data_IF_171426595788
#
_entry.id   IF_171426595788
#
_cell.length_a   1.000
_cell.length_b   1.000
_cell.length_c   1.000
_cell.angle_alpha   90.00
_cell.angle_beta   90.00
_cell.angle_gamma   90.00
#
_symmetry.space_group_name_H-M   'P 1'
#
loop_
_entity.id
_entity.type
_entity.pdbx_description
1 polymer ?
#
# COMPACT_ATOMS: atom_id res chain seq x y z
N UNK A 1 -21.51 -22.27 21.01
CA UNK A 1 -20.52 -21.68 21.19
C UNK A 1 -19.54 -22.16 21.10
N UNK A 2 -18.59 -23.75 20.74
CA UNK A 2 -17.54 -24.12 20.42
C UNK A 2 -17.82 -24.06 18.85
N UNK A 3 -18.87 -23.95 17.87
CA UNK A 3 -18.49 -23.69 16.88
C UNK A 3 -18.41 -22.51 16.06
N UNK A 4 -18.57 -21.63 16.91
CA UNK A 4 -18.10 -19.89 16.75
C UNK A 4 -16.72 -19.64 16.62
N UNK A 5 -16.01 -20.43 17.61
CA UNK A 5 -14.94 -20.22 18.06
C UNK A 5 -14.19 -21.20 16.88
N UNK A 6 -14.54 -21.79 16.06
CA UNK A 6 -13.23 -23.00 15.37
C UNK A 6 -13.42 -22.09 14.13
N UNK A 7 -14.98 -21.59 14.03
CA UNK A 7 -15.62 -21.04 12.89
C UNK A 7 -14.16 -19.55 12.62
N UNK A 8 -14.18 -18.95 13.57
CA UNK A 8 -13.28 -18.13 13.77
C UNK A 8 -11.93 -18.21 13.53
N UNK A 9 -11.63 -19.74 13.74
CA UNK A 9 -9.80 -19.70 13.92
C UNK A 9 -9.59 -20.76 12.11
N UNK A 10 -10.54 -21.23 11.59
CA UNK A 10 -10.24 -22.11 10.57
C UNK A 10 -10.91 -21.25 9.56
N UNK A 11 -11.50 -20.54 9.07
CA UNK A 11 -12.10 -19.98 8.25
C UNK A 11 -11.92 -18.45 8.31
N UNK A 12 -11.16 -17.83 7.92
CA UNK A 12 -10.84 -16.67 7.29
C UNK A 12 -11.76 -15.76 6.57
N UNK A 13 -12.00 -16.65 5.40
CA UNK A 13 -13.24 -16.10 4.70
C UNK A 13 -14.59 -16.01 4.80
N UNK A 14 -15.64 -15.70 5.73
CA UNK A 14 -16.79 -15.76 6.07
C UNK A 14 -16.95 -14.55 6.00
N UNK A 15 -18.40 -13.78 5.09
CA UNK A 15 -19.36 -12.70 4.87
C UNK A 15 -19.81 -12.50 6.77
N UNK A 16 -19.79 -13.35 7.48
CA UNK A 16 -20.13 -13.12 8.59
C UNK A 16 -19.22 -12.19 10.13
N UNK A 17 -18.10 -12.14 8.95
CA UNK A 17 -16.81 -11.59 9.86
C UNK A 17 -16.66 -9.64 9.66
N UNK A 18 -17.50 -9.49 8.06
CA UNK A 18 -17.23 -8.30 7.56
C UNK A 18 -17.45 -7.19 8.33
N UNK A 19 -18.07 -6.90 9.06
CA UNK A 19 -19.11 -5.74 10.04
C UNK A 19 -18.01 -5.69 11.71
N UNK A 20 -17.12 -6.59 11.81
CA UNK A 20 -16.34 -6.45 12.87
C UNK A 20 -15.81 -5.16 13.78
N UNK A 21 -15.84 -4.63 15.12
CA UNK A 21 -15.58 -3.40 14.68
C UNK A 21 -14.24 -3.72 15.67
N UNK A 22 -13.02 -2.87 15.36
CA UNK A 22 -11.38 -3.40 15.64
C UNK A 22 -11.46 -4.17 17.32
N UNK A 23 -12.08 -3.09 17.94
CA UNK A 23 -12.54 -3.20 19.83
C UNK A 23 -12.52 -5.04 20.09
N UNK A 24 -13.75 -5.29 19.32
CA UNK A 24 -14.32 -6.30 19.40
C UNK A 24 -13.33 -7.75 18.85
N UNK A 25 -13.14 -7.22 17.67
CA UNK A 25 -11.63 -8.08 17.43
C UNK A 25 -10.49 -8.22 18.03
N UNK A 26 -10.24 -7.11 18.91
CA UNK A 26 -8.60 -7.30 19.74
C UNK A 26 -9.37 -7.94 20.95
N UNK A 27 -10.57 -7.53 21.56
CA UNK A 27 -11.43 -8.63 22.53
C UNK A 27 -11.44 -10.00 22.36
N UNK A 28 -12.32 -10.48 21.15
CA UNK A 28 -12.25 -11.73 21.17
C UNK A 28 -11.10 -12.51 20.44
N UNK A 29 -9.96 -11.88 20.31
CA UNK A 29 -8.51 -12.48 19.80
C UNK A 29 -8.34 -12.36 20.93
N UNK A 30 -7.78 -11.83 22.22
CA UNK A 30 -7.75 -11.64 23.56
C UNK A 30 -8.38 -12.76 24.25
N UNK A 31 -9.61 -12.87 23.95
CA UNK A 31 -10.52 -14.16 24.60
C UNK A 31 -9.88 -15.19 23.98
N UNK A 32 -9.96 -15.25 22.51
CA UNK A 32 -9.10 -16.74 22.42
C UNK A 32 -7.94 -17.16 22.89
N UNK A 33 -6.96 -16.00 22.75
CA UNK A 33 -5.54 -15.91 23.28
C UNK A 33 -5.82 -16.85 25.17
N UNK A 34 -6.45 -16.17 25.71
CA UNK A 34 -7.01 -16.11 27.13
C UNK A 34 -7.56 -17.87 27.01
N UNK A 35 -8.69 -18.52 25.96
CA UNK A 35 -9.05 -19.74 25.84
C UNK A 35 -8.28 -20.33 25.64
N UNK A 36 -6.81 -20.09 24.67
CA UNK A 36 -5.72 -21.35 24.70
C UNK A 36 -4.53 -21.20 25.59
N UNK A 37 -4.12 -20.54 26.15
CA UNK A 37 -3.68 -20.39 27.51
C UNK A 37 -4.38 -20.70 28.36
N UNK A 38 -5.95 -21.07 29.25
CA UNK A 38 -6.31 -21.13 29.75
C UNK A 38 -6.25 -23.43 29.32
N UNK A 39 -6.91 -23.52 28.02
CA UNK A 39 -6.73 -24.96 27.70
C UNK A 39 -5.37 -25.52 28.06
N UNK A 40 -4.25 -24.74 27.61
CA UNK A 40 -2.84 -25.13 27.57
C UNK A 40 -2.65 -25.28 29.04
N UNK A 41 -3.14 -24.53 29.99
CA UNK A 41 -2.74 -24.60 31.75
C UNK A 41 -3.26 -25.66 32.01
N UNK A 42 -4.79 -26.10 31.68
CA UNK A 42 -5.34 -27.03 32.15
C UNK A 42 -4.47 -28.55 31.71
N UNK A 43 -3.94 -28.41 30.39
CA UNK A 43 -3.41 -29.36 29.73
C UNK A 43 -1.78 -29.88 30.09
N UNK A 44 -1.20 -28.90 30.81
CA UNK A 44 -0.02 -29.04 31.98
C UNK A 44 -0.37 -29.51 33.24
N UNK A 45 -1.73 -29.29 33.82
CA UNK A 45 -2.35 -30.03 34.77
C UNK A 45 -2.77 -31.29 34.96
N UNK A 46 -3.04 -31.27 33.62
CA UNK A 46 -3.70 -32.52 33.15
C UNK A 46 -2.24 -33.70 33.16
N UNK A 47 -1.30 -33.30 32.63
CA UNK A 47 0.26 -34.19 32.28
C UNK A 47 0.75 -34.09 33.56
N UNK A 48 0.91 -33.38 34.49
CA UNK A 48 1.14 -33.49 35.99
C UNK A 48 0.39 -34.53 36.74
N UNK A 49 -1.01 -34.51 37.27
CA UNK A 49 -1.33 -35.54 37.60
C UNK A 49 -1.17 -36.93 37.64
N UNK A 50 -1.27 -37.41 36.54
CA UNK A 50 -0.62 -38.83 36.16
C UNK A 50 0.54 -39.00 36.17
N UNK A 51 1.31 -38.24 36.40
CA UNK A 51 2.74 -38.40 36.38
C UNK A 51 3.43 -38.68 37.80
N UNK A 52 2.92 -37.61 38.50
CA UNK A 52 3.24 -37.83 39.87
C UNK A 52 2.29 -38.94 40.67
N UNK A 53 1.13 -39.28 40.37
CA UNK A 53 0.49 -40.07 41.04
C UNK A 53 0.67 -41.32 40.74
N UNK A 54 0.89 -41.83 39.13
CA UNK A 54 0.66 -43.02 38.49
C UNK A 54 2.31 -43.63 38.56
N UNK A 55 3.19 -42.70 38.38
CA UNK A 55 4.72 -43.57 38.27
C UNK A 55 4.73 -44.26 37.15
N UNK A 56 4.11 -44.03 36.44
CA UNK A 56 3.87 -45.72 35.45
C UNK A 56 4.73 -45.05 34.27
N UNK A 57 5.08 -46.04 33.15
CA UNK A 57 5.11 -46.13 31.86
C UNK A 57 4.00 -45.03 30.91
N UNK A 58 3.08 -45.38 31.33
CA UNK A 58 1.77 -45.10 30.64
C UNK A 58 1.42 -43.49 31.37
N UNK A 59 1.77 -43.41 32.56
CA UNK A 59 1.50 -41.98 32.89
C UNK A 59 2.37 -40.74 32.56
N UNK A 60 3.29 -41.38 31.96
CA UNK A 60 4.94 -40.50 31.33
C UNK A 60 4.57 -40.33 29.80
N UNK A 61 3.83 -41.53 28.98
CA UNK A 61 3.39 -40.87 27.75
C UNK A 61 2.34 -40.35 27.61
N UNK A 62 1.37 -40.35 28.45
CA UNK A 62 0.02 -38.98 28.57
C UNK A 62 0.52 -38.08 28.63
N UNK A 63 1.71 -37.44 29.93
CA UNK A 63 2.41 -35.92 30.16
C UNK A 63 2.99 -35.62 28.90
N UNK A 64 3.82 -36.76 28.44
CA UNK A 64 4.23 -35.98 27.26
C UNK A 64 3.53 -35.78 26.22
N UNK A 65 2.30 -36.59 25.32
CA UNK A 65 1.54 -36.06 24.98
C UNK A 65 0.51 -34.72 25.09
N UNK A 66 0.49 -34.43 26.40
CA UNK A 66 -0.48 -33.34 26.86
C UNK A 66 0.33 -32.00 27.08
N UNK A 67 1.69 -31.97 27.63
CA UNK A 67 2.62 -31.39 27.74
C UNK A 67 3.23 -30.33 26.22
N UNK A 68 3.48 -31.76 25.38
CA UNK A 68 3.73 -31.63 23.61
C UNK A 68 2.99 -30.52 23.38
N UNK A 69 1.44 -30.48 23.65
CA UNK A 69 0.40 -29.92 22.80
C UNK A 69 0.03 -28.54 23.42
N UNK A 70 0.69 -28.44 25.13
CA UNK A 70 0.44 -27.39 25.30
C UNK A 70 1.37 -26.44 24.94
N UNK A 71 2.38 -27.03 24.78
CA UNK A 71 4.02 -26.10 23.92
C UNK A 71 3.44 -25.69 22.87
N UNK A 72 2.90 -26.84 22.33
CA UNK A 72 2.63 -26.44 20.26
C UNK A 72 1.85 -25.02 20.73
N UNK A 73 0.70 -25.44 21.35
CA UNK A 73 0.15 -24.28 21.43
C UNK A 73 0.41 -22.47 21.82
N UNK A 74 1.32 -22.92 22.93
CA UNK A 74 1.98 -21.96 23.59
C UNK A 74 2.71 -21.02 23.19
N UNK A 75 3.71 -21.60 21.89
CA UNK A 75 4.45 -21.71 20.83
C UNK A 75 3.43 -20.66 19.53
N UNK A 76 3.32 -21.52 19.19
CA UNK A 76 1.79 -20.81 18.08
C UNK A 76 0.91 -19.86 18.40
N UNK A 77 0.88 -19.50 19.99
CA UNK A 77 0.34 -18.24 20.36
C UNK A 77 1.25 -16.96 20.17
N UNK A 78 2.81 -17.19 20.87
CA UNK A 78 4.05 -16.76 20.72
C UNK A 78 3.75 -15.92 19.34
N UNK A 79 4.20 -16.97 18.42
CA UNK A 79 4.63 -16.73 17.12
C UNK A 79 3.85 -16.10 16.10
N UNK A 80 2.22 -16.75 16.07
CA UNK A 80 1.08 -15.88 15.84
C UNK A 80 1.02 -13.82 16.14
N UNK A 81 1.38 -13.51 17.35
CA UNK A 81 1.70 -12.58 17.89
C UNK A 81 2.68 -12.10 17.57
N UNK A 82 3.89 -12.22 17.52
CA UNK A 82 5.51 -12.00 17.41
C UNK A 82 5.24 -11.44 15.82
N UNK A 83 5.01 -12.66 14.82
CA UNK A 83 4.91 -12.34 13.70
C UNK A 83 3.76 -10.92 12.84
N UNK A 84 2.69 -10.81 13.83
CA UNK A 84 2.17 -9.76 13.27
C UNK A 84 2.30 -8.29 13.09
N UNK A 85 3.70 -8.48 14.44
CA UNK A 85 4.36 -6.99 14.41
C UNK A 85 5.96 -6.76 13.76
N UNK A 86 5.87 -7.42 12.58
CA UNK A 86 6.87 -6.82 12.10
C UNK A 86 6.76 -5.57 11.01
N UNK A 87 7.27 -4.20 11.26
CA UNK A 87 7.29 -3.22 9.77
C UNK A 87 8.89 -3.94 9.59
N UNK A 88 9.06 -3.65 7.49
CA UNK A 88 9.73 -4.33 7.29
C UNK A 88 11.14 -3.44 7.24
N UNK A 89 12.53 -3.52 7.88
CA UNK A 89 13.39 -3.26 8.17
C UNK A 89 13.98 -2.04 6.87
N UNK A 90 13.68 -2.08 6.05
CA UNK A 90 13.62 -1.20 5.25
C UNK A 90 12.80 -0.04 5.87
N UNK A 91 11.43 0.11 6.40
CA UNK A 91 10.70 1.35 6.47
C UNK A 91 11.34 1.56 7.64
N UNK A 92 11.76 0.43 8.87
CA UNK A 92 12.32 1.20 9.97
C UNK A 92 13.52 2.09 9.99
N UNK A 93 14.01 1.93 8.56
CA UNK A 93 15.47 3.38 8.51
C UNK A 93 14.59 4.34 7.99
N UNK A 94 13.49 3.91 7.10
CA UNK A 94 12.73 5.08 6.64
C UNK A 94 12.50 5.96 7.80
N UNK A 95 11.57 5.13 8.87
CA UNK A 95 11.49 5.94 10.37
C UNK A 95 12.16 6.68 10.79
N UNK A 96 13.47 6.02 11.00
CA UNK A 96 14.76 6.86 11.50
C UNK A 96 15.21 7.62 10.82
N UNK A 97 15.09 8.25 9.36
CA UNK A 97 15.35 9.31 8.96
C UNK A 97 14.16 10.67 9.11
N UNK A 98 12.72 10.13 9.22
CA UNK A 98 12.04 11.12 9.04
C UNK A 98 11.31 11.36 10.71
N UNK A 99 11.31 10.80 11.55
CA UNK A 99 11.21 10.96 13.12
C UNK A 99 11.78 11.42 13.92
N UNK A 100 12.42 11.67 15.29
CA UNK A 100 12.82 11.58 15.95
C UNK A 100 13.40 10.48 16.98
N UNK A 101 14.55 10.35 17.32
CA UNK A 101 14.85 8.96 18.07
C UNK A 101 14.00 8.37 19.11
N UNK A 102 13.28 9.29 19.81
CA UNK A 102 12.45 8.96 21.08
C UNK A 102 11.00 8.31 20.44
N UNK A 103 10.88 9.11 19.27
CA UNK A 103 9.71 8.52 18.65
C UNK A 103 10.11 6.75 18.15
N UNK A 104 11.31 6.83 17.26
CA UNK A 104 11.35 5.57 16.86
C UNK A 104 11.44 4.48 17.97
N UNK A 105 12.41 5.25 19.21
CA UNK A 105 13.06 4.27 19.96
C UNK A 105 11.33 3.39 20.52
N UNK A 106 9.88 4.07 21.14
CA UNK A 106 8.99 4.00 21.65
C UNK A 106 8.56 2.73 20.52
N UNK A 107 8.19 3.10 19.00
CA UNK A 107 7.70 2.04 18.27
C UNK A 107 8.65 1.10 18.12
N UNK A 108 9.64 0.64 18.43
CA UNK A 108 10.47 -0.37 18.44
C UNK A 108 10.12 -1.14 19.06
N UNK A 109 10.54 -0.15 20.52
CA UNK A 109 10.27 -1.31 21.76
C UNK A 109 9.18 -1.79 22.26
N UNK A 110 8.14 -0.87 21.56
CA UNK A 110 6.58 -1.25 21.74
C UNK A 110 6.18 -2.48 20.70
N UNK A 111 7.22 -2.47 19.41
CA UNK A 111 6.67 -2.92 18.18
C UNK A 111 4.99 -2.74 17.95
N UNK A 112 4.90 -1.18 17.93
CA UNK A 112 3.84 -0.10 17.76
C UNK A 112 3.69 -1.09 15.98
N UNK A 113 1.86 -1.19 15.91
CA UNK A 113 1.95 -1.21 14.35
C UNK A 113 1.50 -0.38 13.80
N UNK A 114 1.48 -0.09 12.22
CA UNK A 114 1.33 1.36 11.83
C UNK A 114 0.02 1.78 11.99
N UNK A 115 -1.13 1.62 12.41
CA UNK A 115 -2.36 1.98 12.56
C UNK A 115 -1.68 2.39 14.36
N UNK A 116 -1.77 1.91 15.50
CA UNK A 116 -1.00 2.87 16.41
C UNK A 116 0.10 3.52 16.54
N UNK A 117 0.98 3.76 15.37
CA UNK A 117 2.01 4.95 15.11
C UNK A 117 0.91 6.15 14.19
N UNK A 118 0.13 5.46 13.37
CA UNK A 118 -0.85 6.65 13.07
C UNK A 118 -1.33 7.26 14.26
N UNK A 119 -2.59 6.80 15.09
CA UNK A 119 -3.23 7.18 16.07
C UNK A 119 -2.26 7.79 17.15
N UNK A 120 -1.01 7.64 17.16
CA UNK A 120 0.25 8.52 17.95
C UNK A 120 0.27 9.19 17.70
N UNK A 121 0.70 9.86 15.97
CA UNK A 121 1.34 10.93 15.33
C UNK A 121 -0.46 12.08 15.57
N UNK A 122 -1.38 11.64 15.15
CA UNK A 122 -2.41 12.04 15.55
C UNK A 122 -2.76 13.20 16.11
N UNK A 123 -2.75 12.08 17.72
CA UNK A 123 -2.32 12.23 19.06
C UNK A 123 -1.75 13.63 19.09
N UNK A 124 -0.24 13.36 18.83
CA UNK A 124 0.78 14.72 18.98
C UNK A 124 0.22 15.96 18.35
N UNK A 125 0.00 15.96 16.96
CA UNK A 125 -0.42 17.15 16.05
C UNK A 125 -1.57 17.78 16.93
N UNK A 126 -2.66 16.83 17.35
CA UNK A 126 -3.89 18.08 17.94
C UNK A 126 -3.56 17.82 18.95
N UNK A 127 -2.28 17.59 20.03
CA UNK A 127 -2.02 18.28 20.99
C UNK A 127 -0.90 19.76 20.71
N UNK A 128 -0.37 19.42 19.80
CA UNK A 128 0.79 20.91 19.56
C UNK A 128 -0.38 21.69 19.16
N UNK A 129 -1.47 22.15 18.28
CA UNK A 129 -2.57 22.79 17.81
C UNK A 129 -3.55 23.44 19.64
N UNK A 130 -3.36 22.51 19.99
CA UNK A 130 -4.31 22.93 21.39
C UNK A 130 -3.31 23.87 22.30
N UNK A 131 -2.29 24.16 22.03
CA UNK A 131 -1.44 25.27 22.81
C UNK A 131 -1.11 24.81 23.98
N UNK A 132 -2.05 24.50 25.06
CA UNK A 132 -2.17 24.68 26.36
C UNK A 132 -3.10 23.47 27.61
N UNK A 133 -2.52 22.31 26.42
CA UNK A 133 -3.40 20.71 27.09
C UNK A 133 -2.48 20.26 26.78
N UNK A 134 -1.91 19.20 28.33
CA UNK A 134 -1.34 18.05 28.21
C UNK A 134 -1.63 16.90 27.56
N UNK A 135 -0.51 16.46 26.76
CA UNK A 135 -0.99 15.00 26.14
C UNK A 135 -1.51 14.08 26.57
N UNK A 136 -1.94 14.24 27.98
CA UNK A 136 -2.40 12.87 28.23
C UNK A 136 -4.37 13.23 27.83
N UNK A 137 -4.78 14.27 27.83
CA UNK A 137 -5.92 14.55 27.60
C UNK A 137 -6.76 13.48 26.73
N UNK A 138 -5.33 13.62 25.61
CA UNK A 138 -5.59 12.29 24.11
C UNK A 138 -5.16 11.33 24.13
N UNK A 139 -4.46 10.33 25.53
CA UNK A 139 -4.69 9.24 25.77
C UNK A 139 -5.83 8.14 26.14
N UNK A 140 -7.00 9.52 26.35
CA UNK A 140 -8.39 8.72 26.42
C UNK A 140 -9.09 7.87 25.34
N UNK A 141 -9.09 8.41 23.68
CA UNK A 141 -9.17 7.69 22.88
C UNK A 141 -7.96 6.72 22.54
N UNK A 142 -6.98 6.37 23.25
CA UNK A 142 -6.04 5.25 22.61
C UNK A 142 -6.76 4.30 23.01
N UNK A 143 -6.32 3.10 22.19
CA UNK A 143 -6.48 1.33 23.00
C UNK A 143 -5.78 1.00 24.15
N UNK A 144 -6.38 0.64 25.22
CA UNK A 144 -6.03 0.27 26.43
C UNK A 144 -4.43 0.07 26.57
N UNK A 145 -4.00 -0.48 25.16
CA UNK A 145 -3.02 -1.63 25.27
C UNK A 145 -1.74 -0.32 24.77
N UNK A 146 -1.82 0.47 23.79
CA UNK A 146 -1.28 1.74 23.34
C UNK A 146 -1.12 2.74 25.18
N UNK A 147 -1.99 2.97 25.39
CA UNK A 147 -1.98 3.66 26.76
C UNK A 147 -0.94 3.00 27.57
N UNK A 148 -1.10 2.00 27.89
CA UNK A 148 -0.54 1.35 29.12
C UNK A 148 1.06 1.05 28.71
N UNK A 149 1.11 1.16 27.26
CA UNK A 149 2.76 1.48 26.70
C UNK A 149 3.09 2.00 26.91
N UNK A 150 2.62 3.98 26.54
CA UNK A 150 2.79 5.28 26.94
C UNK A 150 3.15 5.28 27.98
N UNK A 151 2.63 4.56 28.83
CA UNK A 151 2.48 5.39 30.60
C UNK A 151 3.81 4.27 30.94
N UNK A 152 4.13 3.15 30.82
CA UNK A 152 5.03 2.71 31.29
C UNK A 152 6.47 2.69 30.36
N UNK A 153 6.55 3.36 29.61
CA UNK A 153 7.35 4.17 28.90
C UNK A 153 7.86 5.56 29.69
N UNK A 154 6.82 6.23 29.94
CA UNK A 154 6.88 7.68 30.21
C UNK A 154 6.72 8.62 29.52
N UNK A 155 5.53 9.08 29.29
CA UNK A 155 4.61 10.13 29.15
C UNK A 155 5.67 11.53 28.50
N UNK A 156 6.31 12.05 30.02
CA UNK A 156 6.75 12.96 30.11
C UNK A 156 8.10 12.93 28.93
N UNK A 157 9.19 11.38 29.45
CA UNK A 157 10.46 11.36 28.47
C UNK A 157 10.10 10.87 26.75
N UNK A 158 8.59 10.64 26.58
CA UNK A 158 8.32 10.65 25.84
C UNK A 158 8.06 12.31 24.64
N UNK A 159 7.24 12.97 25.34
CA UNK A 159 6.98 14.02 25.19
C UNK A 159 8.04 14.90 24.80
N UNK A 160 8.99 15.13 25.95
CA UNK A 160 10.60 15.91 26.10
C UNK A 160 11.38 15.25 24.94
N UNK A 161 11.27 14.40 24.56
CA UNK A 161 11.83 13.61 23.47
C UNK A 161 11.80 14.09 21.98
N UNK A 162 10.44 14.95 21.93
CA UNK A 162 9.79 15.48 20.84
C UNK A 162 10.21 16.51 20.70
N UNK A 163 10.43 17.39 21.34
CA UNK A 163 10.13 19.10 21.77
C UNK A 163 11.44 19.54 20.74
N UNK A 164 10.81 20.60 19.80
CA UNK A 164 11.22 21.08 18.81
C UNK A 164 11.66 20.99 17.73
N UNK A 165 10.76 20.01 17.22
CA UNK A 165 10.26 19.02 15.43
C UNK A 165 9.25 19.05 14.81
N UNK A 166 8.92 20.11 14.22
CA UNK A 166 7.32 19.72 13.32
C UNK A 166 7.67 18.16 12.65
N UNK A 167 6.84 17.10 13.45
CA UNK A 167 6.76 15.92 13.19
C UNK A 167 5.54 15.74 11.35
N UNK A 168 6.76 15.46 10.28
CA UNK A 168 5.79 14.71 9.19
C UNK A 168 5.10 13.91 9.34
N UNK A 169 3.73 14.13 8.86
CA UNK A 169 2.44 13.46 8.69
C UNK A 169 2.84 11.95 7.87
N UNK A 170 2.36 10.80 8.94
CA UNK A 170 2.89 9.58 8.66
C UNK A 170 2.24 9.21 6.84
N UNK A 171 0.86 9.62 6.40
CA UNK A 171 0.96 9.62 4.87
C UNK A 171 1.96 10.08 4.09
N UNK A 172 2.66 11.29 4.12
CA UNK A 172 3.58 11.80 3.03
C UNK A 172 4.82 11.28 3.49
N UNK A 173 5.26 10.67 4.56
CA UNK A 173 5.88 9.56 4.58
C UNK A 173 6.18 7.81 3.64
N UNK A 174 4.77 7.55 3.65
CA UNK A 174 4.50 6.16 3.18
C UNK A 174 4.08 6.44 2.01
N UNK A 175 3.70 7.40 0.95
CA UNK A 175 3.43 7.66 0.01
C UNK A 175 4.81 8.34 -1.08
N UNK A 176 5.72 8.72 -0.22
CA UNK A 176 7.22 9.36 -0.87
C UNK A 176 7.77 7.60 -1.06
N UNK A 177 7.62 7.12 0.23
CA UNK A 177 8.81 5.56 0.14
C UNK A 177 8.02 4.67 -0.14
N UNK A 178 6.88 4.21 0.25
CA UNK A 178 6.32 2.89 0.07
C UNK A 178 5.62 3.03 -1.42
N UNK A 179 5.90 1.72 -2.58
CA UNK A 179 5.64 2.02 -4.02
C UNK A 179 3.97 1.34 -3.64
N UNK A 180 3.62 0.08 -3.18
CA UNK A 180 2.69 -0.27 -2.80
C UNK A 180 1.32 0.64 -2.01
N UNK A 181 2.00 1.60 -1.12
CA UNK A 181 1.50 2.89 -0.86
C UNK A 181 0.97 3.70 -1.51
N UNK A 182 1.69 3.67 -2.01
CA UNK A 182 1.80 4.75 -2.90
C UNK A 182 0.24 4.51 -4.27
N UNK A 183 0.89 3.11 -4.84
CA UNK A 183 -0.47 2.71 -6.19
C UNK A 183 -1.43 2.46 -5.45
N UNK A 184 -2.13 1.72 -3.89
CA UNK A 184 -3.30 2.12 -2.95
C UNK A 184 -3.76 3.32 -2.88
N UNK A 185 -2.94 4.49 -2.85
CA UNK A 185 -3.40 5.59 -2.60
C UNK A 185 -3.64 6.66 -4.10
N UNK A 186 -3.37 6.31 -5.02
CA UNK A 186 -3.59 6.13 -6.18
C UNK A 186 -5.05 5.85 -6.80
N UNK A 187 -5.77 4.94 -5.94
CA UNK A 187 -6.52 3.89 -6.64
C UNK A 187 -7.47 4.54 -5.69
N UNK A 188 -7.10 5.45 -4.37
CA UNK A 188 -8.46 5.58 -3.58
C UNK A 188 -9.12 7.13 -3.82
N UNK A 189 -8.07 7.50 -4.36
CA UNK A 189 -8.35 9.14 -4.89
C UNK A 189 -8.62 9.33 -5.94
N UNK A 190 -8.92 8.18 -6.83
CA UNK A 190 -9.22 8.21 -8.36
C UNK A 190 -11.00 8.35 -8.06
N UNK A 191 -11.57 9.38 -9.32
CA UNK A 191 -12.68 9.10 -9.47
C UNK A 191 -13.43 8.15 -9.42
N UNK A 192 -14.78 7.68 -9.50
CA UNK A 192 -15.16 6.68 -9.89
C UNK A 192 -15.48 6.63 -11.35
N UNK A 193 -15.04 5.41 -11.39
CA UNK A 193 -14.47 4.52 -13.27
C UNK A 193 -16.03 4.93 -13.79
N UNK A 194 -15.60 5.53 -15.08
CA UNK A 194 -16.18 5.74 -16.29
C UNK A 194 -16.82 4.85 -16.80
N UNK A 195 -17.72 3.77 -15.80
CA UNK A 195 -18.71 2.70 -16.44
C UNK A 195 -19.64 2.76 -16.71
N UNK A 196 -20.22 3.08 -18.10
CA UNK A 196 -21.56 3.06 -18.24
C UNK A 196 -22.61 2.43 -18.07
N UNK A 197 -23.27 2.96 -16.40
CA UNK A 197 -24.58 2.04 -16.28
C UNK A 197 -23.94 0.62 -15.13
N UNK A 198 -22.87 0.16 -14.98
CA UNK A 198 -22.43 -0.68 -14.22
C UNK A 198 -21.94 -0.60 -13.10
N UNK A 199 -23.08 -0.57 -11.98
CA UNK A 199 -23.04 -0.24 -10.57
C UNK A 199 -22.63 -2.28 -10.31
N UNK A 200 -21.71 -1.46 -9.37
CA UNK A 200 -20.84 -2.59 -8.62
C UNK A 200 -19.57 -3.39 -9.00
N UNK A 201 -18.40 -2.87 -9.67
CA UNK A 201 -17.35 -3.22 -9.65
C UNK A 201 -16.48 -3.42 -8.93
N UNK A 202 -15.58 -4.22 -8.57
CA UNK A 202 -15.02 -5.06 -7.53
C UNK A 202 -13.84 -3.86 -7.36
N UNK A 203 -13.23 -4.01 -6.28
CA UNK A 203 -11.99 -3.01 -6.25
C UNK A 203 -10.76 -3.49 -7.21
N UNK A 204 -10.36 -5.03 -7.42
CA UNK A 204 -9.73 -5.41 -8.02
C UNK A 204 -9.67 -5.06 -9.54
N UNK A 205 -11.08 -4.54 -10.20
CA UNK A 205 -11.74 -4.34 -11.47
C UNK A 205 -11.27 -2.79 -11.59
N UNK A 206 -11.34 -1.85 -10.50
CA UNK A 206 -11.04 -0.90 -10.71
C UNK A 206 -9.30 -0.27 -10.44
N UNK A 207 -9.02 -1.02 -9.55
CA UNK A 207 -7.46 -0.99 -9.58
C UNK A 207 -6.88 -1.04 -11.03
N UNK A 208 -7.46 -2.25 -11.53
CA UNK A 208 -7.18 -2.98 -13.04
C UNK A 208 -7.19 -1.77 -13.93
N UNK A 209 -8.48 -1.31 -13.88
CA UNK A 209 -8.83 0.19 -14.69
C UNK A 209 -7.82 1.10 -14.77
N UNK A 210 -6.90 1.78 -13.48
CA UNK A 210 -6.45 2.93 -13.18
C UNK A 210 -4.89 2.32 -13.46
N UNK A 211 -4.79 0.78 -13.04
CA UNK A 211 -3.21 0.83 -13.24
C UNK A 211 -3.16 0.36 -14.86
N UNK A 212 -3.95 0.21 -15.69
CA UNK A 212 -4.42 -0.49 -17.21
C UNK A 212 -3.60 0.60 -17.91
N UNK A 213 -4.24 0.82 -19.55
CA UNK A 213 -4.07 1.29 -20.43
C UNK A 213 -5.03 2.26 -20.40
N UNK A 214 -4.73 3.91 -21.13
CA UNK A 214 -5.61 4.42 -20.69
C UNK A 214 -7.32 4.43 -21.17
N UNK A 215 -8.23 4.35 -20.41
CA UNK A 215 -9.54 4.01 -20.53
C UNK A 215 -10.21 2.78 -20.79
N UNK A 216 -9.25 1.50 -21.00
CA UNK A 216 -9.39 0.45 -21.20
C UNK A 216 -9.17 0.14 -22.97
N UNK A 217 -8.27 1.66 -23.73
CA UNK A 217 -8.24 1.33 -24.74
C UNK A 217 -7.13 0.27 -25.18
N UNK A 218 -6.90 0.18 -26.67
CA UNK A 218 -6.42 -1.31 -26.93
C UNK A 218 -5.06 -0.97 -27.43
N UNK A 219 -4.80 0.65 -28.04
CA UNK A 219 -3.32 1.24 -28.22
C UNK A 219 -3.08 2.23 -27.73
N UNK A 220 -3.80 2.44 -26.52
CA UNK A 220 -2.96 3.48 -25.42
C UNK A 220 -2.03 3.25 -24.64
N UNK A 221 -1.32 3.71 -24.16
CA UNK A 221 -0.08 3.09 -23.19
C UNK A 221 -0.71 3.15 -21.94
N UNK A 222 -0.14 3.33 -20.86
CA UNK A 222 0.13 2.98 -19.28
C UNK A 222 -0.11 4.52 -18.83
N UNK A 223 -0.21 5.10 -17.61
CA UNK A 223 0.11 6.37 -16.93
C UNK A 223 1.46 6.26 -16.76
N UNK A 224 2.42 4.76 -16.62
CA UNK A 224 3.65 4.48 -16.12
C UNK A 224 4.24 4.68 -17.25
N UNK A 225 4.36 6.48 -17.98
CA UNK A 225 5.60 6.64 -18.85
C UNK A 225 5.95 8.12 -18.10
N UNK A 226 7.44 8.37 -18.79
CA UNK A 226 8.27 9.40 -18.27
C UNK A 226 7.58 10.84 -18.58
N UNK A 227 6.92 10.91 -19.99
CA UNK A 227 6.11 11.69 -20.48
C UNK A 227 4.82 12.66 -19.10
N UNK A 228 4.56 11.37 -18.54
CA UNK A 228 3.63 11.59 -17.76
C UNK A 228 3.84 12.37 -16.23
N UNK A 229 5.21 12.10 -15.77
CA UNK A 229 5.94 12.61 -14.65
C UNK A 229 6.30 14.05 -15.07
N UNK A 230 6.90 13.87 -16.50
CA UNK A 230 6.98 15.70 -17.01
C UNK A 230 6.16 16.46 -17.38
N UNK A 231 4.51 15.87 -17.63
CA UNK A 231 3.64 16.77 -17.76
C UNK A 231 3.00 17.10 -16.08
N UNK A 232 2.92 16.46 -15.18
CA UNK A 232 2.44 16.71 -13.38
C UNK A 232 3.86 17.24 -13.21
N UNK A 233 4.83 17.78 -13.47
CA UNK A 233 5.71 18.56 -12.83
C UNK A 233 4.97 20.03 -13.44
N UNK A 234 4.27 20.21 -14.69
CA UNK A 234 4.28 21.88 -15.30
C UNK A 234 3.17 21.98 -15.61
N UNK A 235 2.57 20.94 -15.60
CA UNK A 235 0.62 21.75 -16.29
C UNK A 235 0.18 22.03 -15.04
N UNK A 236 -0.59 23.39 -15.22
CA UNK A 236 -1.28 23.98 -14.29
C UNK A 236 -2.49 22.88 -13.79
N UNK A 237 -3.36 23.46 -12.74
CA UNK A 237 -4.92 23.07 -12.31
C UNK A 237 -5.80 23.52 -13.88
N UNK A 238 -5.35 24.54 -14.25
CA UNK A 238 -6.48 25.44 -14.87
C UNK A 238 -6.17 24.89 -16.76
N UNK A 239 -4.93 24.74 -16.97
CA UNK A 239 -4.41 23.96 -18.43
C UNK A 239 -5.37 23.01 -18.39
N UNK A 240 -4.79 21.75 -17.24
CA UNK A 240 -5.14 20.25 -17.17
C UNK A 240 -7.08 20.03 -16.95
N UNK A 241 -7.96 20.89 -16.66
CA UNK A 241 -9.19 21.09 -16.61
C UNK A 241 -9.33 21.14 -17.82
N UNK A 242 -9.16 22.25 -18.69
CA UNK A 242 -9.58 23.07 -19.82
C UNK A 242 -9.40 21.74 -20.75
N UNK A 243 -8.09 21.07 -20.78
CA UNK A 243 -7.64 20.06 -21.29
C UNK A 243 -8.80 18.86 -21.13
N UNK A 244 -8.98 18.65 -20.09
CA UNK A 244 -10.10 17.63 -19.69
C UNK A 244 -11.26 17.82 -20.21
N UNK A 245 -11.82 19.23 -20.56
CA UNK A 245 -13.02 19.61 -21.09
C UNK A 245 -13.19 19.51 -22.73
N UNK A 246 -12.18 19.59 -23.20
CA UNK A 246 -11.89 19.75 -24.78
C UNK A 246 -12.20 18.10 -25.48
N UNK A 247 -11.69 17.01 -24.22
CA UNK A 247 -11.57 15.72 -24.71
C UNK A 247 -12.87 14.90 -24.57
N UNK A 248 -13.54 15.51 -23.36
CA UNK A 248 -15.00 14.89 -23.22
C UNK A 248 -15.75 15.63 -23.98
N UNK A 249 -15.75 16.37 -24.70
CA UNK A 249 -16.38 17.24 -25.92
C UNK A 249 -15.59 16.59 -27.49
N UNK A 250 -15.25 15.86 -27.57
CA UNK A 250 -13.88 15.33 -28.57
C UNK A 250 -13.70 16.27 -29.18
N UNK A 251 -13.06 17.35 -28.97
CA UNK A 251 -12.95 18.54 -29.32
C UNK A 251 -11.14 18.63 -29.64
N UNK A 252 -10.36 17.78 -29.78
CA UNK A 252 -8.79 18.09 -29.39
C UNK A 252 -8.20 18.61 -30.28
N UNK A 253 -8.43 18.85 -31.51
CA UNK A 253 -7.58 19.19 -32.51
C UNK A 253 -8.22 21.20 -32.61
N UNK A 254 -8.72 21.49 -31.21
CA UNK A 254 -9.27 23.41 -30.84
C UNK A 254 -8.12 23.81 -31.55
N UNK A 255 -8.30 25.27 -32.21
CA UNK A 255 -7.08 26.18 -31.89
C UNK A 255 -6.54 26.70 -30.92
N UNK A 256 -7.65 26.91 -29.90
CA UNK A 256 -7.30 27.50 -28.69
C UNK A 256 -6.50 26.32 -27.76
N UNK A 257 -7.06 25.21 -28.06
CA UNK A 257 -6.38 24.38 -27.13
C UNK A 257 -4.46 23.78 -27.62
N UNK A 258 -4.55 24.26 -28.75
CA UNK A 258 -2.76 24.24 -29.36
C UNK A 258 -1.48 24.80 -28.98
N UNK A 259 -2.27 26.17 -28.34
CA UNK A 259 -1.42 27.37 -27.91
C UNK A 259 -1.18 27.01 -26.01
N UNK A 260 -2.00 25.91 -25.25
CA UNK A 260 -2.05 25.33 -24.16
C UNK A 260 -0.97 24.22 -24.61
N UNK A 261 -1.33 23.11 -25.27
CA UNK A 261 -0.32 22.13 -25.47
C UNK A 261 1.02 22.58 -25.71
N UNK A 262 1.09 23.58 -26.77
CA UNK A 262 2.29 23.82 -26.90
C UNK A 262 3.55 24.53 -25.92
N UNK A 263 2.69 25.30 -25.03
CA UNK A 263 3.12 25.91 -24.01
C UNK A 263 3.66 24.62 -22.93
N UNK A 264 3.10 23.21 -22.87
CA UNK A 264 3.00 22.38 -21.71
C UNK A 264 4.01 21.56 -22.17
N UNK A 265 4.06 21.46 -23.52
CA UNK A 265 5.42 20.57 -24.58
C UNK A 265 6.85 21.13 -24.39
N UNK A 266 6.44 23.26 -24.48
CA UNK A 266 7.69 23.78 -24.40
C UNK A 266 8.20 23.37 -22.49
N UNK A 267 7.43 23.57 -21.85
CA UNK A 267 7.91 23.62 -20.17
C UNK A 267 8.11 22.38 -20.05
N UNK A 268 7.81 21.16 -20.36
CA UNK A 268 8.39 19.76 -20.33
C UNK A 268 9.70 19.48 -20.73
N UNK A 269 9.80 19.89 -22.08
CA UNK A 269 11.51 20.17 -22.88
C UNK A 269 12.57 20.62 -21.82
N UNK A 270 12.22 21.89 -21.43
CA UNK A 270 13.09 22.69 -20.42
C UNK A 270 13.57 21.41 -19.29
N UNK A 271 12.34 20.99 -18.62
CA UNK A 271 12.81 20.02 -17.59
C UNK A 271 14.28 19.20 -18.01
N UNK A 272 14.05 18.28 -19.33
CA UNK A 272 14.34 17.35 -20.00
C UNK A 272 16.03 17.93 -20.49
N UNK A 273 15.85 18.85 -20.83
CA UNK A 273 17.52 20.03 -20.94
C UNK A 273 18.09 20.33 -19.92
N UNK A 274 17.29 20.90 -18.27
CA UNK A 274 18.10 20.73 -17.49
C UNK A 274 18.97 19.58 -16.69
N UNK A 275 18.48 18.60 -17.33
CA UNK A 275 18.99 17.21 -16.91
C UNK A 275 19.86 16.67 -17.51
N UNK A 276 20.05 17.05 -19.08
CA UNK A 276 21.05 16.97 -19.93
C UNK A 276 21.15 17.59 -21.52
N UNK A 277 21.77 19.09 -20.80
CA UNK A 277 22.27 19.82 -22.08
C UNK A 277 22.45 19.10 -23.77
N UNK A 278 23.13 18.25 -23.61
CA UNK A 278 23.89 17.46 -24.75
C UNK A 278 22.68 16.53 -25.54
N UNK A 279 22.12 16.30 -24.56
CA UNK A 279 20.89 15.33 -25.45
C UNK A 279 20.51 15.73 -26.82
N UNK A 280 20.66 15.47 -28.13
CA UNK A 280 19.95 15.48 -29.44
C UNK A 280 18.64 15.00 -29.41
N UNK A 281 17.93 15.42 -28.69
CA UNK A 281 15.73 15.42 -28.89
C UNK A 281 15.78 16.43 -29.74
N UNK A 282 14.95 15.10 -30.73
CA UNK A 282 14.14 15.47 -31.87
C UNK A 282 12.94 16.29 -31.18
N UNK A 283 13.01 17.38 -31.38
CA UNK A 283 11.84 18.75 -30.48
C UNK A 283 10.37 18.15 -31.28
N UNK A 284 10.03 17.67 -32.79
CA UNK A 284 8.67 17.77 -32.84
C UNK A 284 8.42 16.15 -32.54
N UNK A 285 9.25 14.87 -32.28
CA UNK A 285 8.81 13.49 -31.63
C UNK A 285 8.39 13.93 -30.44
N UNK A 286 9.42 14.56 -29.41
CA UNK A 286 9.06 15.11 -28.24
C UNK A 286 7.33 15.51 -27.97
N UNK A 287 7.52 16.99 -28.65
CA UNK A 287 6.17 17.46 -28.38
C UNK A 287 4.95 16.72 -28.70
N UNK A 288 4.96 15.65 -29.57
CA UNK A 288 3.95 14.58 -30.15
C UNK A 288 4.03 13.59 -28.77
N UNK A 289 4.63 13.74 -28.21
CA UNK A 289 4.94 12.57 -27.26
C UNK A 289 4.49 13.25 -26.19
N UNK A 290 4.69 14.21 -25.69
CA UNK A 290 4.00 14.75 -24.54
C UNK A 290 2.28 15.11 -24.92
N UNK A 291 2.02 15.67 -25.67
CA UNK A 291 0.76 15.78 -26.29
C UNK A 291 -0.18 14.50 -26.16
N UNK A 292 0.36 13.52 -26.82
CA UNK A 292 -0.24 11.84 -26.73
C UNK A 292 -0.55 11.65 -25.41
N UNK A 293 0.90 11.59 -24.44
CA UNK A 293 0.43 12.05 -23.29
C UNK A 293 -0.38 11.98 -22.47
N UNK A 294 -0.71 13.54 -22.70
CA UNK A 294 -1.64 14.64 -21.88
C UNK A 294 -3.24 13.70 -22.75
N UNK A 295 -2.98 13.61 -23.74
CA UNK A 295 -4.41 13.14 -24.31
C UNK A 295 -4.86 12.00 -23.54
N UNK A 296 -3.98 11.14 -23.50
CA UNK A 296 -4.34 9.64 -22.39
C UNK A 296 -4.38 9.85 -21.01
N UNK A 297 -4.21 10.67 -20.90
CA UNK A 297 -4.17 11.11 -19.33
C UNK A 297 -5.65 11.74 -19.08
N UNK A 298 -6.32 12.65 -20.50
CA UNK A 298 -7.18 13.12 -20.08
C UNK A 298 -8.33 12.12 -20.63
N UNK A 299 -8.23 11.36 -21.24
CA UNK A 299 -8.98 10.18 -21.38
C UNK A 299 -9.05 8.76 -21.07
N UNK A 300 -8.22 8.93 -19.99
CA UNK A 300 -7.90 7.76 -18.96
C UNK A 300 -8.93 8.22 -17.95
N UNK A 301 -9.00 9.81 -17.24
CA UNK A 301 -9.98 10.38 -16.60
C UNK A 301 -9.09 10.46 -15.54
N UNK A 302 -7.73 10.75 -15.24
CA UNK A 302 -6.83 10.70 -14.46
C UNK A 302 -7.33 12.59 -13.79
N UNK A 303 -7.66 12.23 -12.09
CA UNK A 303 -8.11 13.55 -11.51
C UNK A 303 -6.84 14.30 -11.44
N UNK A 304 -7.12 15.43 -10.77
CA UNK A 304 -6.35 16.48 -10.06
C UNK A 304 -5.19 15.95 -9.36
N UNK A 305 -6.21 15.68 -8.60
CA UNK A 305 -5.40 14.78 -7.08
C UNK A 305 -4.48 13.54 -7.52
N UNK A 306 -4.54 12.60 -8.08
CA UNK A 306 -4.01 11.82 -9.10
C UNK A 306 -2.65 12.32 -9.57
N UNK A 307 -2.77 13.36 -10.33
CA UNK A 307 -1.83 14.05 -10.87
C UNK A 307 -0.80 14.39 -9.87
N UNK A 308 -1.40 15.22 -9.00
CA UNK A 308 -0.59 16.06 -7.20
C UNK A 308 0.06 14.45 -7.34
N UNK A 309 -0.60 12.89 -6.64
CA UNK A 309 0.03 12.24 -6.47
C UNK A 309 1.16 11.45 -7.13
N UNK A 310 1.27 11.84 -8.25
CA UNK A 310 1.76 11.36 -9.50
C UNK A 310 3.98 12.69 -9.04
N UNK A 311 3.05 14.61 -9.24
CA UNK A 311 3.84 14.92 -9.09
C UNK A 311 4.81 14.72 -7.69
N UNK A 312 4.40 14.38 -6.95
CA UNK A 312 5.11 13.96 -5.19
C UNK A 312 6.13 13.14 -5.45
N UNK A 313 6.38 12.27 -6.15
CA UNK A 313 7.71 11.28 -6.01
C UNK A 313 8.46 11.64 -7.37
N UNK A 314 9.53 11.99 -7.09
CA UNK A 314 10.86 12.17 -7.55
C UNK A 314 11.42 11.40 -8.61
N UNK A 315 11.81 11.76 -9.82
CA UNK A 315 11.92 10.97 -11.11
C UNK A 315 12.44 10.00 -11.23
N UNK A 316 13.33 9.52 -10.12
CA UNK A 316 14.36 8.49 -10.18
C UNK A 316 13.26 7.04 -9.62
N UNK A 317 12.12 7.13 -8.68
CA UNK A 317 11.47 6.06 -8.25
C UNK A 317 9.91 6.20 -9.33
N UNK A 318 9.64 6.76 -9.66
CA UNK A 318 9.04 7.06 -11.00
C UNK A 318 9.46 6.45 -12.30
N UNK A 319 10.64 6.72 -12.70
CA UNK A 319 11.33 6.16 -13.96
C UNK A 319 11.37 4.61 -13.55
N UNK A 320 11.90 4.02 -12.48
CA UNK A 320 11.85 2.64 -11.77
C UNK A 320 10.61 2.27 -11.83
N UNK A 321 8.73 2.64 -11.82
CA UNK A 321 7.88 2.12 -11.80
C UNK A 321 7.74 2.03 -13.21
N UNK A 322 8.22 2.80 -14.51
CA UNK A 322 7.88 2.74 -15.33
C UNK A 322 8.42 2.10 -16.76
N UNK A 323 9.93 1.24 -15.91
CA UNK A 323 10.69 0.21 -16.51
C UNK A 323 10.29 -1.02 -15.68
N UNK A 324 9.54 -0.82 -14.62
CA UNK A 324 8.75 -1.79 -14.33
C UNK A 324 7.16 -2.17 -14.63
N UNK A 325 6.83 -1.23 -15.49
CA UNK A 325 5.98 -1.77 -15.75
C UNK A 325 6.15 -1.95 -17.18
N UNK A 326 6.82 -1.48 -18.13
CA UNK A 326 7.23 -1.62 -19.41
C UNK A 326 6.36 -1.43 -20.01
N UNK A 327 5.19 -0.50 -20.50
CA UNK A 327 3.87 -0.66 -21.27
C UNK A 327 3.62 -1.94 -21.68
N UNK A 328 3.78 -2.87 -20.42
CA UNK A 328 3.71 -4.33 -20.68
C UNK A 328 2.24 -4.47 -19.46
N UNK A 329 2.06 -3.06 -18.92
CA UNK A 329 0.89 -3.02 -17.54
C UNK A 329 1.23 -4.29 -16.97
N UNK A 330 2.94 -4.18 -16.40
CA UNK A 330 3.82 -4.99 -15.42
C UNK A 330 3.21 -4.64 -14.16
N UNK A 331 3.21 -3.32 -14.11
CA UNK A 331 2.70 -2.26 -12.78
C UNK A 331 1.33 -3.42 -12.16
N UNK A 332 0.22 -3.36 -13.00
CA UNK A 332 -0.72 -3.71 -12.70
C UNK A 332 -1.17 -5.34 -12.26
N UNK A 333 -0.13 -5.71 -13.39
CA UNK A 333 -0.19 -7.64 -12.85
C UNK A 333 0.28 -7.73 -11.82
N UNK A 334 1.26 -7.14 -10.57
CA UNK A 334 1.58 -7.42 -9.16
C UNK A 334 1.28 -6.59 -8.21
N UNK A 335 0.62 -5.28 -9.01
CA UNK A 335 -0.10 -4.74 -7.83
C UNK A 335 -1.60 -4.76 -7.51
N UNK A 336 -1.93 -5.09 -8.09
CA UNK A 336 -3.90 -4.98 -7.87
C UNK A 336 -3.84 -6.32 -6.81
N UNK A 337 -3.70 -7.57 -7.23
CA UNK A 337 -3.30 -8.76 -6.18
C UNK A 337 -3.18 -8.15 -4.57
N UNK A 338 -2.27 -7.26 -4.07
CA UNK A 338 -1.57 -6.08 -3.16
C UNK A 338 -3.07 -4.98 -2.77
N UNK A 339 -3.64 -4.56 -3.71
CA UNK A 339 -4.56 -3.34 -3.16
C UNK A 339 -5.76 -3.44 -2.66
N UNK A 340 -6.06 -4.69 -2.00
CA UNK A 340 -7.11 -5.28 -1.15
C UNK A 340 -6.47 -5.18 0.27
N UNK A 341 -7.34 -5.81 0.69
CA UNK A 341 -7.04 -6.81 1.68
C UNK A 341 -5.17 -7.00 2.26
N UNK A 342 -4.29 -6.89 1.79
CA UNK A 342 -3.02 -7.04 2.15
C UNK A 342 -2.28 -5.73 2.40
N UNK A 343 -3.00 -4.61 1.78
CA UNK A 343 -2.84 -2.71 1.98
C UNK A 343 -3.95 -2.07 2.49
N UNK A 344 -4.70 -3.12 2.95
CA UNK A 344 -5.63 -2.43 3.93
C UNK A 344 -5.33 -2.13 5.14
N UNK A 345 -4.92 -1.44 6.17
CA UNK A 345 -3.94 -0.87 7.53
C UNK A 345 -5.10 -1.67 8.35
N UNK A 346 -6.49 -1.53 7.92
CA UNK A 346 -7.95 -2.04 8.79
C UNK A 346 -8.16 -3.46 8.91
N UNK A 347 -7.74 -3.94 7.77
CA UNK A 347 -7.78 -5.47 7.67
C UNK A 347 -7.41 -6.14 8.20
N UNK A 348 -8.03 -7.54 8.54
CA UNK A 348 -7.51 -8.26 9.69
C UNK A 348 -6.25 -9.09 8.84
N UNK A 349 -5.93 -9.20 7.81
CA UNK A 349 -5.16 -9.61 6.61
C UNK A 349 -4.30 -8.71 6.58
N UNK A 350 -3.93 -7.88 7.16
CA UNK A 350 -3.08 -6.67 6.21
C UNK A 350 -1.75 -7.32 6.12
N UNK A 351 -0.72 -7.53 5.79
CA UNK A 351 0.27 -7.74 5.43
C UNK A 351 1.79 -6.28 5.74
N UNK A 352 2.00 -5.64 6.83
CA UNK A 352 3.17 -4.99 6.78
C UNK A 352 4.21 -5.50 6.12
N UNK A 353 4.79 -6.39 5.82
CA UNK A 353 6.01 -6.72 4.89
C UNK A 353 5.73 -6.51 3.56
N UNK A 354 4.60 -6.62 3.14
CA UNK A 354 4.39 -6.20 1.59
C UNK A 354 3.98 -4.58 1.71
N UNK A 355 2.70 -4.44 2.22
CA UNK A 355 2.29 -3.03 2.30
C UNK A 355 3.61 -2.18 2.86
N UNK A 356 4.43 -2.02 3.47
CA UNK A 356 5.29 -1.37 3.91
C UNK A 356 6.79 -1.53 3.39
N UNK A 357 6.78 -2.55 2.20
CA UNK A 357 7.94 -2.14 1.63
C UNK A 357 8.40 -0.95 0.96
N UNK A 358 9.28 -0.74 1.18
CA UNK A 358 10.59 0.41 0.50
C UNK A 358 11.04 0.38 -1.00
N UNK A 359 11.16 1.39 -1.17
CA UNK A 359 11.98 1.50 -2.81
C UNK A 359 13.43 0.53 -2.63
N UNK A 360 13.98 1.20 -1.68
CA UNK A 360 14.97 0.59 -1.26
C UNK A 360 15.24 -1.18 -1.24
N UNK A 361 13.73 -1.59 -0.61
CA UNK A 361 13.33 -2.79 -0.57
C UNK A 361 13.67 -3.81 -1.90
N UNK A 362 13.14 -2.78 -2.91
CA UNK A 362 13.10 -3.07 -4.10
C UNK A 362 14.42 -3.44 -4.65
N UNK A 363 14.92 -2.66 -4.38
CA UNK A 363 16.59 -2.95 -5.27
C UNK A 363 17.37 -3.90 -4.28
N UNK A 364 16.93 -4.41 -3.44
CA UNK A 364 17.50 -5.36 -2.48
C UNK A 364 17.53 -6.56 -2.87
N UNK A 365 15.61 -6.10 -3.29
CA UNK A 365 15.54 -7.58 -4.09
C UNK A 365 16.31 -7.59 -5.58
N UNK A 366 16.99 -7.23 -5.64
CA UNK A 366 17.50 -7.42 -6.80
C UNK A 366 16.98 -6.96 -8.57
N UNK A 367 15.94 -5.71 -7.99
CA UNK A 367 14.97 -5.02 -8.81
C UNK A 367 15.46 -3.81 -8.95
N UNK A 368 16.80 -3.87 -9.93
CA UNK A 368 17.59 -2.70 -10.10
C UNK A 368 17.24 -1.70 -11.27
N UNK A 369 16.66 -0.84 -11.59
CA UNK A 369 16.17 -0.15 -12.96
C UNK A 369 17.12 -0.16 -14.01
N UNK A 370 18.65 -0.03 -13.77
CA UNK A 370 19.46 -0.57 -14.71
C UNK A 370 19.37 -2.05 -15.28
N UNK A 371 18.74 -2.55 -14.45
CA UNK A 371 19.08 -4.46 -14.81
C UNK A 371 17.93 -4.37 -15.54
N UNK A 372 16.44 -3.37 -14.98
CA UNK A 372 15.24 -4.20 -15.36
C UNK A 372 15.66 -3.64 -17.49
N UNK A 373 16.04 -2.62 -17.32
CA UNK A 373 15.83 -2.03 -18.70
C UNK A 373 16.55 -2.33 -19.54
N UNK A 374 18.42 -3.31 -18.91
CA UNK A 374 19.22 -3.94 -20.02
C UNK A 374 18.53 -5.03 -19.96
N UNK A 375 17.54 -5.29 -19.24
CA UNK A 375 16.77 -6.59 -19.80
C UNK A 375 17.25 -8.14 -19.11
N UNK A 376 18.50 -8.03 -18.19
CA UNK A 376 19.28 -8.91 -17.37
C UNK A 376 18.08 -9.52 -16.43
N UNK A 377 16.71 -9.00 -15.66
CA UNK A 377 15.77 -9.17 -15.13
C UNK A 377 15.03 -9.95 -16.17
N UNK A 378 14.46 -10.94 -16.02
CA UNK A 378 13.20 -11.58 -17.02
C UNK A 378 12.22 -11.66 -16.26
N UNK A 379 11.44 -10.23 -16.57
CA UNK A 379 9.40 -10.64 -15.79
C UNK A 379 10.10 -10.37 -14.26
N UNK A 380 10.01 -9.09 -13.64
CA UNK A 380 10.41 -8.71 -12.61
C UNK A 380 9.41 -8.78 -12.27
N UNK A 381 8.13 -8.30 -12.23
CA UNK A 381 6.65 -9.00 -11.78
C UNK A 381 6.70 -10.22 -10.86
N UNK A 382 7.15 -11.40 -11.60
CA UNK A 382 7.41 -12.63 -11.15
C UNK A 382 8.15 -12.91 -9.51
N UNK A 383 9.53 -11.63 -9.93
CA UNK A 383 10.34 -11.65 -8.57
C UNK A 383 9.54 -11.39 -7.30
N UNK A 384 8.68 -9.75 -7.52
CA UNK A 384 8.03 -9.49 -6.94
C UNK A 384 7.07 -10.43 -5.83
N UNK A 385 6.36 -11.32 -7.09
CA UNK A 385 4.89 -12.04 -6.51
C UNK A 385 6.26 -13.04 -5.62
N UNK A 386 7.26 -13.78 -6.20
CA UNK A 386 7.88 -14.83 -5.43
C UNK A 386 7.94 -14.34 -3.58
N UNK A 387 8.48 -12.82 -3.95
CA UNK A 387 8.60 -12.18 -2.35
C UNK A 387 7.66 -12.07 -1.60
N UNK A 388 6.25 -11.50 -2.47
CA UNK A 388 4.89 -11.56 -1.83
C UNK A 388 4.44 -12.83 -1.11
N UNK A 389 4.47 -14.02 -1.79
CA UNK A 389 3.80 -15.32 -1.66
C UNK A 389 5.08 -15.86 -0.37
N UNK A 390 6.36 -15.21 -0.16
CA UNK A 390 6.96 -15.87 0.71
C UNK A 390 6.80 -15.35 1.91
N UNK A 391 6.37 -13.50 1.92
CA UNK A 391 5.88 -12.95 2.60
C UNK A 391 4.33 -13.11 3.55
N UNK A 392 3.32 -13.39 2.80
CA UNK A 392 1.98 -13.78 2.87
C UNK A 392 1.64 -14.96 4.17
N UNK A 393 1.89 -14.11 5.05
CA UNK A 393 1.47 -14.88 6.52
C UNK A 393 -0.19 -15.37 6.57
N UNK A 394 -1.01 -14.22 6.25
CA UNK A 394 -2.87 -14.45 5.96
C UNK A 394 -3.17 -14.90 5.05
N UNK A 395 -2.21 -14.65 3.75
CA UNK A 395 -2.71 -14.61 2.57
C UNK A 395 -2.34 -16.43 2.21
N UNK A 396 -3.28 -17.52 1.62
CA UNK A 396 -2.82 -19.13 1.08
C UNK A 396 -1.35 -18.69 -0.19
N UNK A 397 -2.00 -17.58 -1.03
CA UNK A 397 -1.16 -17.23 -2.37
C UNK A 397 -1.60 -15.85 -2.52
N UNK A 398 -0.61 -15.21 -2.77
CA UNK A 398 -0.85 -14.11 -3.89
C UNK A 398 -0.14 -14.40 -5.68
N UNK A 399 -1.14 -14.45 -6.25
CA UNK A 399 -0.93 -14.72 -7.73
C UNK A 399 -1.23 -13.24 -8.65
N UNK A 400 -0.46 -13.43 -9.52
CA UNK A 400 -0.15 -12.50 -11.06
C UNK A 400 -1.95 -12.16 -11.13
N UNK A 401 -2.05 -11.02 -11.32
CA UNK A 401 -3.35 -10.77 -11.97
C UNK A 401 -3.53 -11.83 -13.31
N UNK A 402 -4.65 -12.52 -13.12
CA UNK A 402 -4.68 -13.49 -14.60
C UNK A 402 -5.15 -12.66 -15.59
N UNK A 403 -5.02 -13.22 -17.04
CA UNK A 403 -5.46 -12.26 -18.11
C UNK A 403 -7.12 -12.46 -18.39
N UNK A 404 -7.22 -13.90 -17.46
CA UNK A 404 -9.10 -13.73 -17.73
C UNK A 404 -9.58 -13.13 -17.32
N UNK A 405 -9.00 -12.32 -15.92
CA UNK A 405 -9.59 -11.23 -15.26
C UNK A 405 -9.70 -9.65 -15.62
N UNK A 406 -8.42 -9.75 -17.06
CA UNK A 406 -8.93 -8.45 -18.09
C UNK A 406 -10.03 -8.05 -18.46
N UNK A 407 -10.05 -6.92 -17.23
CA UNK A 407 -11.74 -5.82 -18.12
C UNK A 407 -13.14 -6.79 -19.17
N UNK A 408 -13.65 -7.62 -17.94
CA UNK A 408 -14.91 -8.31 -18.53
C UNK A 408 -16.16 -7.05 -18.74
N UNK A 409 -15.57 -6.04 -18.39
CA UNK A 409 -16.97 -4.84 -17.90
C UNK A 409 -16.24 -3.35 -18.83
N UNK A 410 -15.40 -3.02 -18.45
CA UNK A 410 -14.68 -1.86 -19.31
C UNK A 410 -14.37 -1.60 -20.64
N UNK A 411 -14.72 -1.04 -21.08
CA UNK A 411 -14.78 -0.13 -22.85
C UNK A 411 -13.69 -0.65 -23.21
N UNK A 412 -13.68 -1.46 -24.61
CA UNK A 412 -12.46 -1.56 -25.16
C UNK A 412 -13.14 -0.65 -26.36
N UNK A 413 -11.81 -0.19 -26.60
CA UNK A 413 -12.29 0.86 -27.46
C UNK A 413 -10.41 1.40 -28.57
N UNK A 414 -10.57 1.80 -29.79
CA UNK A 414 -9.56 2.20 -30.02
C UNK A 414 -9.32 3.39 -30.17
N UNK A 415 -8.52 4.56 -29.64
CA UNK A 415 -7.91 5.83 -29.97
C UNK A 415 -7.99 5.87 -31.27
N UNK A 416 -7.80 7.13 -31.74
CA UNK A 416 -7.46 8.11 -32.88
C UNK A 416 -6.77 8.64 -32.24
N UNK A 417 -5.23 8.51 -32.12
CA UNK A 417 -4.81 9.77 -31.45
C UNK A 417 -4.87 11.17 -31.77
N UNK A 418 -5.03 11.37 -33.32
CA UNK A 418 -5.13 12.67 -34.04
C UNK A 418 -6.00 13.35 -33.21
N UNK A 419 -7.38 12.67 -33.31
CA UNK A 419 -8.65 13.39 -33.38
C UNK A 419 -9.02 13.58 -31.88
N UNK A 420 -8.83 12.52 -31.30
CA UNK A 420 -9.23 11.99 -29.60
C UNK A 420 -10.56 11.35 -29.94
N UNK A 421 -11.02 10.90 -31.09
CA UNK A 421 -12.38 9.87 -31.48
C UNK A 421 -11.87 8.88 -30.72
N UNK A 422 -12.64 8.34 -30.11
CA UNK A 422 -13.25 6.78 -29.69
C UNK A 422 -13.44 5.36 -30.92
N UNK A 423 -13.15 5.05 -31.26
CA UNK A 423 -13.97 4.04 -32.26
C UNK A 423 -14.24 2.55 -31.84
N UNK A 424 -15.12 2.06 -31.37
CA UNK A 424 -15.31 0.77 -30.71
C UNK A 424 -14.59 -0.67 -31.54
#
# INVERSE_FOLDING_TARGET
MSGIILHSLFKNDCRCHASYSFDKRIQDRLTVAIIMAVISSISLILAIIPAIIMATPIGFIWAGIFGGLALALFIFTILTNYLRKNMPEGFKAVFKENYPEAFCDFIQKKQLTIQETRLLLHGLEEAVKDQDISFDKYLVAFPKKLRTDLNKYGISKFTDGLEQRELVPLDTVLTKNCPIYWLKKFIEIAPNVPAGGLANLSREEIASYWLGRAGGCKNAETIFLKNTHFIAQKITREDFNTCCLYVRNEDWENEELEAIKHRISDACLEVVRQGDENLGIDITRFFKGIQNSLLELCIHGVSWEQLCLIKSLDFENWDFLCALDGNKQGVRKFAVPCLGEVSDERHHLYEPLISLLTWKDFDNLGLKKESIFMGEIRNPENRLLKYFNRQSRYHTSIDLLSEEILLKHPPRYTLDVSTGAKKE
#
